data_IF_757788572678
#
_entry.id   IF_757788572678
#
_cell.length_a   1.000
_cell.length_b   1.000
_cell.length_c   1.000
_cell.angle_alpha   90.00
_cell.angle_beta   90.00
_cell.angle_gamma   90.00
#
_symmetry.space_group_name_H-M   'P 1'
#
loop_
_entity.id
_entity.type
_entity.pdbx_description
1 polymer ?
#
# COMPACT_ATOMS: atom_id res chain seq x y z
N UNK A 1 49.35 0.24 81.23
CA UNK A 1 50.01 -0.67 80.99
C UNK A 1 49.21 -1.60 79.17
N UNK A 2 50.26 -1.91 78.29
CA UNK A 2 50.16 -3.16 77.76
C UNK A 2 48.31 -3.07 76.98
N UNK A 3 48.01 -3.04 75.83
CA UNK A 3 48.93 -2.89 74.39
C UNK A 3 49.31 -4.11 74.01
N UNK A 4 48.91 -4.16 72.35
CA UNK A 4 49.44 -5.39 71.65
C UNK A 4 48.76 -6.64 72.19
N UNK A 5 48.45 -8.17 70.95
CA UNK A 5 48.34 -7.81 69.54
C UNK A 5 46.83 -9.22 69.60
N UNK A 6 46.70 -9.49 68.12
CA UNK A 6 46.60 -9.14 66.92
C UNK A 6 45.33 -9.79 66.34
N UNK A 7 44.59 -9.25 65.19
CA UNK A 7 44.60 -9.08 64.05
C UNK A 7 45.03 -9.77 62.85
N UNK A 8 43.55 -10.37 62.40
CA UNK A 8 43.76 -10.83 60.54
C UNK A 8 41.72 -10.91 60.58
N UNK A 9 41.83 -10.72 59.29
CA UNK A 9 40.88 -11.09 58.11
C UNK A 9 39.58 -9.54 58.11
N UNK A 10 40.08 -8.29 56.90
CA UNK A 10 39.06 -7.48 56.47
C UNK A 10 38.67 -8.33 55.34
N UNK A 11 37.54 -8.30 55.12
CA UNK A 11 36.49 -8.36 54.02
C UNK A 11 35.16 -7.90 53.98
N UNK A 12 34.52 -7.33 53.46
CA UNK A 12 33.36 -5.81 53.76
C UNK A 12 32.54 -7.42 53.11
N UNK A 13 31.20 -7.03 52.71
CA UNK A 13 29.89 -7.54 52.87
C UNK A 13 28.51 -6.90 53.01
N UNK A 14 28.34 -6.01 51.92
CA UNK A 14 27.20 -5.24 52.23
C UNK A 14 25.86 -5.95 53.54
N UNK A 15 26.02 -4.67 54.76
CA UNK A 15 24.32 -4.97 54.58
C UNK A 15 23.42 -4.09 54.31
N UNK A 16 23.07 -5.31 52.85
CA UNK A 16 21.92 -4.60 52.13
C UNK A 16 20.81 -3.61 52.82
N UNK A 17 20.88 -2.54 52.88
CA UNK A 17 19.82 -1.48 52.94
C UNK A 17 18.29 -2.19 52.70
N UNK A 18 17.91 -3.18 52.96
CA UNK A 18 16.26 -3.85 52.81
C UNK A 18 15.28 -2.42 52.09
N UNK A 19 15.86 -2.22 51.12
CA UNK A 19 14.59 -0.92 50.48
C UNK A 19 13.14 -2.04 50.58
N UNK A 20 12.54 -1.50 51.40
CA UNK A 20 11.06 -2.17 51.64
C UNK A 20 10.15 -2.46 50.48
N UNK A 21 10.44 -3.47 49.56
CA UNK A 21 9.74 -3.71 48.61
C UNK A 21 8.55 -3.47 48.41
N UNK A 22 7.52 -2.53 48.95
CA UNK A 22 6.10 -2.42 48.56
C UNK A 22 5.63 -3.08 47.35
N UNK A 23 5.41 -3.63 47.17
CA UNK A 23 4.16 -3.85 45.68
C UNK A 23 4.12 -2.46 45.42
N UNK A 24 5.06 -1.96 44.23
CA UNK A 24 4.60 -0.70 44.02
C UNK A 24 3.81 -0.39 43.26
N UNK A 25 2.58 0.40 43.78
CA UNK A 25 1.22 0.42 43.37
C UNK A 25 1.30 1.55 42.49
N UNK A 26 1.36 1.10 41.24
CA UNK A 26 1.71 2.27 39.60
C UNK A 26 1.37 3.33 39.45
N UNK A 27 0.68 3.93 40.58
CA UNK A 27 -0.69 4.86 40.81
C UNK A 27 -0.31 5.81 42.29
N UNK A 28 1.31 5.61 42.21
CA UNK A 28 1.45 6.10 43.65
C UNK A 28 3.10 6.96 43.32
N UNK A 29 3.47 6.87 41.63
CA UNK A 29 4.50 7.85 41.68
C UNK A 29 4.21 9.16 41.41
N UNK A 30 5.06 9.90 41.47
CA UNK A 30 4.89 11.23 41.64
C UNK A 30 4.27 12.20 40.66
N UNK A 31 4.91 11.77 39.22
CA UNK A 31 4.50 11.75 37.81
C UNK A 31 3.10 11.30 37.82
N UNK A 32 2.63 10.04 38.17
CA UNK A 32 1.49 9.40 37.14
C UNK A 32 0.43 10.09 38.44
N UNK A 33 0.93 10.44 39.77
CA UNK A 33 -0.50 11.36 40.28
C UNK A 33 -0.40 12.75 39.37
N UNK A 34 0.62 13.42 39.16
CA UNK A 34 0.52 14.69 38.68
C UNK A 34 -0.10 14.23 37.28
N UNK A 35 0.16 13.12 36.74
CA UNK A 35 -0.60 12.84 35.31
C UNK A 35 -2.36 12.95 34.85
N UNK A 36 -2.57 11.95 36.04
CA UNK A 36 -3.82 11.86 36.21
C UNK A 36 -4.41 12.85 36.81
N UNK A 37 -4.13 13.92 37.78
CA UNK A 37 -4.93 14.89 38.60
C UNK A 37 -4.45 15.93 37.48
N UNK A 38 -3.46 16.28 36.58
CA UNK A 38 -3.59 16.83 35.23
C UNK A 38 -4.87 16.30 34.07
N UNK A 39 -5.11 15.09 33.70
CA UNK A 39 -6.14 14.94 32.71
C UNK A 39 -7.46 15.13 33.85
N UNK A 40 -7.47 14.50 34.80
CA UNK A 40 -8.83 15.04 35.08
C UNK A 40 -9.25 16.35 35.09
N UNK A 41 -8.30 17.55 35.28
CA UNK A 41 -8.30 19.16 35.41
C UNK A 41 -8.71 19.17 34.51
N UNK A 42 -8.08 18.60 33.00
CA UNK A 42 -8.33 18.87 31.51
C UNK A 42 -9.80 18.37 31.01
N UNK A 43 -10.39 17.25 31.54
CA UNK A 43 -11.12 17.02 31.42
C UNK A 43 -12.25 18.15 31.90
N UNK A 44 -12.25 18.51 32.91
CA UNK A 44 -13.10 19.26 33.74
C UNK A 44 -13.10 20.74 33.02
N UNK A 45 -12.33 21.06 32.48
CA UNK A 45 -11.87 22.49 31.57
C UNK A 45 -12.71 22.27 30.19
N UNK A 46 -12.53 20.77 29.59
CA UNK A 46 -13.37 20.84 28.92
C UNK A 46 -15.28 20.50 28.95
N UNK A 47 -15.83 20.02 30.28
CA UNK A 47 -17.42 20.19 30.61
C UNK A 47 -17.45 21.52 30.83
N UNK A 48 -16.77 22.74 31.35
CA UNK A 48 -16.81 23.89 31.57
C UNK A 48 -16.95 24.83 30.01
N UNK A 49 -15.56 24.36 29.01
CA UNK A 49 -15.49 25.46 27.64
C UNK A 49 -17.09 25.48 27.03
N UNK A 50 -17.94 23.59 26.99
CA UNK A 50 -19.01 23.09 26.49
C UNK A 50 -18.59 22.59 25.12
N UNK A 51 -17.35 22.48 24.92
CA UNK A 51 -17.06 22.03 22.98
C UNK A 51 -16.81 20.78 22.97
N UNK A 52 -17.59 20.05 22.42
CA UNK A 52 -18.04 18.42 22.96
C UNK A 52 -16.75 17.45 21.76
N UNK A 53 -16.04 18.14 20.98
CA UNK A 53 -15.11 17.70 20.66
C UNK A 53 -13.50 17.72 21.92
N UNK A 54 -13.30 18.68 22.20
CA UNK A 54 -12.30 19.28 23.08
C UNK A 54 -13.00 17.86 24.67
N UNK A 55 -13.84 17.56 24.78
CA UNK A 55 -14.54 17.18 25.79
C UNK A 55 -14.51 15.80 25.90
N UNK A 56 -14.90 15.33 24.28
CA UNK A 56 -14.68 13.74 23.88
C UNK A 56 -13.20 13.29 23.99
N UNK A 57 -12.15 13.99 23.18
CA UNK A 57 -10.94 14.08 23.48
C UNK A 57 -11.03 14.00 25.15
N UNK A 58 -10.83 14.84 25.64
CA UNK A 58 -10.28 14.62 27.23
C UNK A 58 -11.46 13.29 28.20
N UNK A 59 -12.22 13.36 27.67
CA UNK A 59 -12.63 12.19 28.35
C UNK A 59 -11.84 10.18 28.08
N UNK A 60 -11.81 10.88 26.46
CA UNK A 60 -10.83 9.55 25.76
C UNK A 60 -9.56 9.12 26.62
N UNK A 61 -8.76 10.25 27.33
CA UNK A 61 -7.75 10.40 27.60
C UNK A 61 -7.79 9.77 29.19
N UNK A 62 -8.69 9.70 29.85
CA UNK A 62 -9.14 9.12 31.20
C UNK A 62 -10.02 7.78 31.56
N UNK A 63 -11.05 7.47 29.55
CA UNK A 63 -11.64 6.40 30.20
C UNK A 63 -10.96 4.85 30.71
N UNK A 64 -9.63 4.60 30.07
CA UNK A 64 -9.40 3.73 30.11
C UNK A 64 -8.20 3.72 30.78
N UNK A 65 -7.80 4.46 32.03
CA UNK A 65 -6.63 5.31 32.80
C UNK A 65 -7.27 4.41 34.97
N UNK A 66 -6.52 3.16 34.77
CA UNK A 66 -6.56 2.92 36.10
C UNK A 66 -6.51 3.76 37.25
N UNK A 67 -5.50 4.51 36.89
CA UNK A 67 -5.43 5.32 38.11
C UNK A 67 -6.27 6.40 38.23
N UNK A 68 -7.29 6.85 37.56
CA UNK A 68 -7.89 7.98 37.65
C UNK A 68 -8.62 8.03 38.88
N UNK A 69 -9.21 6.43 39.29
CA UNK A 69 -10.48 6.69 40.14
C UNK A 69 -9.73 6.61 41.60
N UNK A 70 -8.42 6.50 41.77
CA UNK A 70 -7.57 6.86 43.11
C UNK A 70 -7.55 8.28 43.27
N UNK A 71 -8.05 9.43 42.31
CA UNK A 71 -8.50 10.54 42.85
C UNK A 71 -9.53 11.15 42.39
N UNK A 72 -10.19 10.89 41.73
CA UNK A 72 -12.04 11.02 41.72
C UNK A 72 -12.31 9.42 41.08
N UNK A 73 -12.92 9.51 42.23
CA UNK A 73 -14.22 8.10 41.87
C UNK A 73 -15.26 8.06 40.78
N UNK A 74 -15.62 9.56 40.67
CA UNK A 74 -16.12 9.39 39.70
C UNK A 74 -16.30 9.85 37.93
N UNK A 75 -14.74 10.22 38.03
CA UNK A 75 -14.20 11.03 36.54
C UNK A 75 -13.71 9.77 35.09
N UNK A 76 -13.61 8.86 36.05
CA UNK A 76 -13.77 7.12 34.55
C UNK A 76 -14.95 7.11 34.41
N UNK A 77 -15.87 7.48 35.01
CA UNK A 77 -17.24 6.85 35.39
C UNK A 77 -17.72 8.12 34.41
N UNK A 78 -17.95 9.28 34.57
CA UNK A 78 -18.38 10.42 33.45
C UNK A 78 -17.92 10.28 32.14
N UNK A 79 -16.00 10.02 32.10
CA UNK A 79 -15.77 9.77 30.58
C UNK A 79 -15.78 8.63 29.51
N UNK A 80 -15.94 7.26 30.62
CA UNK A 80 -16.87 6.46 29.70
C UNK A 80 -18.47 6.40 29.14
N UNK A 81 -19.07 7.24 29.84
CA UNK A 81 -20.35 7.49 29.94
C UNK A 81 -20.19 9.11 28.40
N UNK A 82 -19.58 10.05 28.46
CA UNK A 82 -19.53 10.69 27.71
C UNK A 82 -18.80 10.31 26.03
N UNK A 83 -17.28 9.64 26.63
CA UNK A 83 -17.10 9.18 25.47
C UNK A 83 -18.08 8.31 24.23
N UNK A 84 -18.55 7.55 24.58
CA UNK A 84 -19.64 6.91 23.74
C UNK A 84 -20.98 7.31 23.52
N UNK A 85 -21.26 8.92 23.87
CA UNK A 85 -22.55 9.65 23.50
C UNK A 85 -21.42 10.75 22.86
N UNK A 86 -20.77 11.34 23.01
CA UNK A 86 -20.24 12.30 22.56
C UNK A 86 -19.15 12.27 20.74
N UNK A 87 -18.97 10.19 21.05
CA UNK A 87 -18.45 10.02 19.94
C UNK A 87 -19.40 9.99 18.21
N UNK A 88 -20.57 9.24 18.67
CA UNK A 88 -21.79 9.37 18.10
C UNK A 88 -22.65 10.35 17.66
N UNK A 89 -22.33 11.20 18.45
CA UNK A 89 -22.94 12.77 17.93
C UNK A 89 -21.73 13.54 17.15
N UNK A 90 -20.65 13.46 17.61
CA UNK A 90 -19.56 14.07 16.53
C UNK A 90 -19.80 13.22 15.08
N UNK A 91 -19.60 11.85 15.20
CA UNK A 91 -19.56 10.95 13.94
C UNK A 91 -20.66 11.57 12.96
N UNK A 92 -21.80 11.58 13.78
CA UNK A 92 -22.94 12.08 12.80
C UNK A 92 -22.84 13.51 12.63
N UNK A 93 -22.22 14.52 12.83
CA UNK A 93 -22.13 16.13 12.38
C UNK A 93 -20.97 15.85 11.76
N UNK A 94 -20.17 14.65 11.51
CA UNK A 94 -18.82 14.90 10.76
C UNK A 94 -19.69 14.12 9.03
N UNK A 95 -20.37 13.55 9.69
CA UNK A 95 -20.79 12.52 8.17
C UNK A 95 -22.16 13.43 7.74
N UNK A 96 -22.62 13.91 8.59
CA UNK A 96 -24.06 15.48 7.97
C UNK A 96 -22.81 16.58 6.61
N UNK A 97 -22.06 16.79 7.02
CA UNK A 97 -20.85 17.69 6.46
C UNK A 97 -19.96 17.47 5.29
N UNK A 98 -20.46 15.59 5.15
CA UNK A 98 -19.24 14.88 4.25
C UNK A 98 -18.07 14.44 4.25
N UNK A 99 -18.16 14.98 5.64
CA UNK A 99 -16.50 14.14 6.21
C UNK A 99 -16.91 12.88 6.33
N UNK A 100 -16.63 12.24 5.91
CA UNK A 100 -17.08 10.59 5.90
C UNK A 100 -15.35 10.09 6.18
N UNK A 101 -14.56 9.83 5.62
CA UNK A 101 -13.20 9.10 6.10
C UNK A 101 -12.18 10.57 6.15
N UNK A 102 -11.17 10.03 6.70
CA UNK A 102 -9.71 10.58 6.87
C UNK A 102 -8.85 9.68 7.42
N UNK A 103 -7.31 9.87 6.82
CA UNK A 103 -6.14 8.76 7.67
C UNK A 103 -6.40 9.37 9.13
N UNK A 104 -6.13 10.67 8.79
CA UNK A 104 -5.87 11.55 10.72
C UNK A 104 -6.78 11.42 12.01
N UNK A 105 -6.02 11.34 13.21
CA UNK A 105 -6.41 10.78 13.92
C UNK A 105 -7.81 11.81 14.43
N UNK A 106 -8.59 11.61 16.00
CA UNK A 106 -9.04 12.34 16.54
C UNK A 106 -8.75 13.76 17.02
N UNK A 107 -8.85 14.68 16.80
CA UNK A 107 -8.60 15.98 17.15
C UNK A 107 -9.69 16.98 17.77
N UNK A 108 -9.48 17.69 18.79
CA UNK A 108 -9.72 18.60 19.50
C UNK A 108 -10.11 19.75 18.88
N UNK A 109 -9.97 20.06 17.76
CA UNK A 109 -10.53 21.36 16.37
C UNK A 109 -11.79 20.99 15.88
N UNK A 110 -12.25 19.48 15.72
CA UNK A 110 -13.32 19.21 15.74
C UNK A 110 -13.80 18.59 13.91
N UNK A 111 -12.57 19.03 13.36
CA UNK A 111 -12.33 18.85 12.07
C UNK A 111 -12.05 16.75 11.89
N UNK A 112 -12.30 15.80 12.62
CA UNK A 112 -12.06 14.83 12.38
C UNK A 112 -13.43 13.89 11.90
N UNK A 113 -12.80 12.63 10.68
CA UNK A 113 -13.99 12.04 10.22
C UNK A 113 -15.35 10.99 10.67
N UNK A 114 -16.13 11.33 10.06
CA UNK A 114 -17.21 10.21 11.09
C UNK A 114 -16.31 8.90 11.16
N UNK A 115 -15.21 8.09 10.11
CA UNK A 115 -14.80 6.91 10.21
C UNK A 115 -14.29 7.13 11.71
N UNK A 116 -13.42 8.62 11.49
CA UNK A 116 -12.62 7.82 12.73
C UNK A 116 -13.23 8.39 14.32
N UNK A 117 -14.46 9.24 13.86
CA UNK A 117 -15.00 9.08 15.34
C UNK A 117 -15.63 7.90 15.77
N UNK A 118 -16.27 7.22 14.57
CA UNK A 118 -16.81 5.80 14.93
C UNK A 118 -15.64 4.70 15.57
N UNK A 119 -14.32 4.52 14.77
CA UNK A 119 -13.26 3.76 15.19
C UNK A 119 -12.99 4.09 16.98
N UNK A 120 -12.80 4.92 17.23
CA UNK A 120 -12.47 6.28 17.97
C UNK A 120 -13.47 5.65 20.21
N UNK A 121 -14.67 5.08 19.83
CA UNK A 121 -15.42 4.54 20.59
C UNK A 121 -16.16 2.96 20.10
N UNK A 122 -14.99 2.09 19.39
CA UNK A 122 -15.22 0.92 18.85
C UNK A 122 -16.72 0.35 18.30
N UNK A 123 -17.61 1.79 17.83
CA UNK A 123 -18.21 0.77 16.99
C UNK A 123 -18.30 0.86 15.36
N UNK A 124 -17.32 -0.41 15.27
CA UNK A 124 -16.95 -1.06 13.87
C UNK A 124 -17.99 -0.85 12.87
N UNK A 125 -19.07 -1.37 13.25
CA UNK A 125 -20.37 -1.61 12.64
C UNK A 125 -20.80 -0.32 11.73
N UNK A 126 -20.97 0.97 12.75
CA UNK A 126 -21.26 2.16 11.82
C UNK A 126 -19.87 2.70 11.42
N UNK A 127 -18.41 2.60 11.52
CA UNK A 127 -17.17 3.31 10.97
C UNK A 127 -17.21 2.01 9.96
N UNK A 128 -17.98 0.73 9.30
CA UNK A 128 -17.74 -0.19 7.99
C UNK A 128 -18.81 -0.07 7.06
N UNK A 129 -20.27 0.85 7.74
CA UNK A 129 -20.90 1.58 6.94
C UNK A 129 -20.95 2.92 6.55
N UNK A 130 -19.73 3.71 6.98
CA UNK A 130 -19.02 5.59 6.41
C UNK A 130 -18.19 4.44 6.04
N UNK A 131 -17.66 3.48 6.48
CA UNK A 131 -16.23 3.17 4.69
C UNK A 131 -16.37 2.91 3.37
N UNK A 132 -18.07 2.08 3.73
CA UNK A 132 -18.30 1.92 2.17
C UNK A 132 -19.23 2.54 2.05
N UNK A 133 -19.72 3.88 2.34
CA UNK A 133 -20.40 4.86 1.95
C UNK A 133 -19.26 5.87 1.66
N UNK A 134 -18.36 5.78 1.81
CA UNK A 134 -17.12 6.52 0.93
C UNK A 134 -16.85 5.66 -0.48
N UNK A 135 -16.49 4.37 0.10
CA UNK A 135 -15.57 3.66 -1.35
C UNK A 135 -17.35 3.54 -2.45
N UNK A 136 -18.37 3.91 -2.07
CA UNK A 136 -19.50 4.38 -3.26
C UNK A 136 -19.52 5.27 -3.46
N UNK A 137 -18.76 6.27 -3.12
CA UNK A 137 -18.67 8.10 -3.45
C UNK A 137 -17.55 7.60 -4.63
N UNK A 138 -16.76 7.11 -4.67
CA UNK A 138 -15.33 6.44 -5.36
C UNK A 138 -15.21 5.55 -6.25
N UNK A 139 -15.70 4.61 -6.59
CA UNK A 139 -16.08 3.15 -6.06
C UNK A 139 -14.80 2.38 -7.14
N UNK A 140 -14.53 3.63 -8.12
CA UNK A 140 -13.16 3.31 -8.62
C UNK A 140 -11.87 3.89 -8.22
N UNK A 141 -11.79 4.21 -6.84
CA UNK A 141 -10.50 4.66 -6.23
C UNK A 141 -9.56 2.75 -5.07
N UNK A 142 -8.62 2.80 -6.11
CA UNK A 142 -7.86 1.82 -5.32
C UNK A 142 -7.10 1.61 -4.30
N UNK A 143 -7.08 3.19 -3.64
CA UNK A 143 -5.96 3.09 -2.61
C UNK A 143 -7.60 3.28 -1.29
N UNK A 144 -8.53 4.06 -1.82
CA UNK A 144 -9.31 4.03 -0.83
C UNK A 144 -10.46 2.35 -0.50
N UNK A 145 -10.48 1.66 -2.03
CA UNK A 145 -10.95 0.31 -1.73
C UNK A 145 -9.90 -0.80 -1.11
N UNK A 146 -8.05 -0.43 -1.25
CA UNK A 146 -7.32 -1.10 -0.34
C UNK A 146 -7.57 -0.93 0.96
N UNK A 147 -7.79 0.71 1.27
CA UNK A 147 -7.88 1.30 2.86
C UNK A 147 -9.03 0.43 3.41
N UNK A 148 -10.32 0.31 2.98
CA UNK A 148 -11.61 -0.43 3.51
C UNK A 148 -11.41 -2.05 2.94
N UNK A 149 -10.91 -2.44 2.56
CA UNK A 149 -10.41 -4.17 2.39
C UNK A 149 -9.51 -4.44 3.50
N UNK A 150 -8.32 -3.51 4.03
CA UNK A 150 -8.04 -3.73 4.73
C UNK A 150 -8.00 -3.23 6.39
N UNK A 151 -9.41 -2.86 6.77
CA UNK A 151 -9.76 -2.01 7.42
C UNK A 151 -9.64 -2.92 9.14
N UNK A 152 -9.90 -4.16 9.22
CA UNK A 152 -9.77 -4.90 10.44
C UNK A 152 -8.61 -5.41 10.61
N UNK A 153 -7.43 -5.14 10.20
CA UNK A 153 -5.68 -5.12 10.47
C UNK A 153 -5.44 -4.60 11.83
N UNK A 154 -6.37 -3.04 12.33
CA UNK A 154 -5.69 -2.07 13.05
C UNK A 154 -6.89 -2.48 14.36
N UNK A 155 -7.80 -3.50 14.16
CA UNK A 155 -8.76 -3.36 15.11
C UNK A 155 -8.33 -4.65 16.11
N UNK A 156 -9.00 -4.35 17.40
CA UNK A 156 -9.18 -5.56 18.17
C UNK A 156 -10.63 -6.11 18.47
N UNK A 157 -10.22 -7.02 18.32
CA UNK A 157 -11.73 -8.02 19.27
C UNK A 157 -12.07 -7.61 20.36
N UNK A 158 -12.89 -8.52 21.18
CA UNK A 158 -13.17 -8.47 22.42
C UNK A 158 -11.93 -9.74 22.83
N UNK A 159 -11.82 -9.11 24.30
CA UNK A 159 -11.15 -10.17 25.16
C UNK A 159 -12.00 -11.32 25.57
N UNK A 160 -11.41 -12.50 24.81
CA UNK A 160 -11.75 -13.94 25.56
C UNK A 160 -11.93 -13.96 27.07
N UNK A 161 -12.71 -14.71 27.67
CA UNK A 161 -13.31 -14.40 28.79
C UNK A 161 -12.69 -15.64 29.47
N UNK A 162 -11.88 -16.76 28.88
CA UNK A 162 -11.55 -17.81 29.14
C UNK A 162 -9.73 -17.97 29.14
N UNK A 163 -9.05 -17.74 28.31
CA UNK A 163 -7.63 -17.46 28.11
C UNK A 163 -7.15 -15.81 28.30
N UNK A 164 -8.29 -14.83 28.28
CA UNK A 164 -7.74 -13.71 28.33
C UNK A 164 -6.71 -12.97 27.67
N UNK A 165 -7.07 -13.40 26.24
CA UNK A 165 -6.21 -12.66 25.05
C UNK A 165 -6.82 -12.10 24.24
N UNK A 166 -6.60 -11.23 23.44
CA UNK A 166 -7.54 -10.38 22.79
C UNK A 166 -7.86 -10.88 20.71
N UNK A 167 -8.76 -11.39 20.79
CA UNK A 167 -8.99 -11.72 19.57
C UNK A 167 -8.90 -10.81 18.48
N UNK A 168 -8.57 -11.10 17.06
CA UNK A 168 -8.43 -9.68 16.08
C UNK A 168 -10.28 -9.55 15.86
N UNK A 169 -10.30 -8.45 15.55
CA UNK A 169 -11.53 -8.06 15.15
C UNK A 169 -11.89 -8.66 13.27
N UNK A 170 -13.08 -8.83 13.14
CA UNK A 170 -13.21 -9.05 11.98
C UNK A 170 -14.69 -8.66 11.90
N UNK A 171 -14.43 -7.69 10.38
CA UNK A 171 -16.10 -7.39 10.36
C UNK A 171 -17.02 -8.07 9.81
N UNK A 172 -18.41 -7.84 9.50
CA UNK A 172 -19.38 -8.58 9.32
C UNK A 172 -19.59 -9.38 8.06
N UNK A 173 -19.69 -10.68 7.52
CA UNK A 173 -19.46 -11.22 5.83
C UNK A 173 -20.35 -10.10 5.30
N UNK A 174 -21.21 -9.68 5.15
CA UNK A 174 -21.91 -8.26 4.10
C UNK A 174 -20.84 -7.35 3.60
N UNK A 175 -19.92 -7.04 4.95
CA UNK A 175 -19.38 -5.84 4.68
C UNK A 175 -18.15 -6.26 3.68
N UNK A 176 -17.88 -7.38 3.78
CA UNK A 176 -16.67 -8.09 2.56
C UNK A 176 -17.25 -8.72 1.35
N UNK A 177 -18.76 -8.90 1.08
CA UNK A 177 -19.48 -9.45 0.31
C UNK A 177 -20.10 -8.06 -0.57
N UNK A 178 -19.85 -6.91 -0.12
CA UNK A 178 -20.04 -5.27 -0.53
C UNK A 178 -18.81 -5.12 -1.54
N UNK A 179 -17.78 -5.43 -0.48
CA UNK A 179 -16.53 -4.95 -1.41
C UNK A 179 -16.04 -6.09 -2.27
N UNK A 180 -16.24 -7.27 -2.44
CA UNK A 180 -16.03 -8.17 -3.65
C UNK A 180 -17.20 -7.98 -5.04
N UNK A 181 -18.05 -7.65 -4.76
CA UNK A 181 -19.23 -6.82 -5.52
C UNK A 181 -18.60 -6.00 -6.24
N UNK A 182 -17.90 -4.41 -5.25
CA UNK A 182 -17.36 -3.34 -6.13
C UNK A 182 -16.01 -3.72 -6.80
N UNK A 183 -15.73 -4.77 -6.69
CA UNK A 183 -14.42 -5.17 -6.94
C UNK A 183 -14.54 -6.02 -8.47
N UNK A 184 -15.48 -6.69 -8.25
CA UNK A 184 -16.13 -7.64 -9.53
C UNK A 184 -16.68 -6.62 -10.63
N UNK A 185 -17.48 -5.49 -9.89
CA UNK A 185 -17.71 -4.44 -10.98
C UNK A 185 -16.84 -3.66 -11.85
N UNK A 186 -15.51 -3.04 -11.00
CA UNK A 186 -14.68 -2.70 -11.43
C UNK A 186 -13.92 -3.77 -12.25
N UNK A 187 -13.25 -4.78 -12.06
CA UNK A 187 -12.49 -5.54 -13.12
C UNK A 187 -14.00 -6.16 -13.87
N UNK A 188 -14.88 -6.24 -14.39
CA UNK A 188 -15.79 -6.55 -15.08
C UNK A 188 -15.93 -5.14 -16.51
N UNK A 189 -15.81 -4.31 -15.64
CA UNK A 189 -15.89 -3.32 -16.91
C UNK A 189 -14.34 -2.78 -17.29
N UNK A 190 -13.61 -3.02 -16.59
CA UNK A 190 -11.95 -3.15 -17.51
C UNK A 190 -11.97 -3.85 -18.32
N UNK A 191 -12.48 -5.49 -17.95
CA UNK A 191 -12.42 -6.60 -19.45
C UNK A 191 -13.52 -6.08 -20.21
N UNK A 192 -14.41 -5.48 -19.83
CA UNK A 192 -15.59 -5.37 -21.06
C UNK A 192 -14.69 -4.34 -21.84
N UNK A 193 -13.96 -2.68 -21.31
CA UNK A 193 -13.31 -1.57 -22.50
C UNK A 193 -12.27 -2.37 -23.09
N UNK A 194 -11.51 -3.76 -22.55
CA UNK A 194 -10.08 -4.34 -22.97
C UNK A 194 -10.87 -4.83 -23.60
N UNK A 195 -11.80 -5.70 -24.58
CA UNK A 195 -12.43 -6.05 -25.75
C UNK A 195 -12.53 -5.49 -26.66
N UNK A 196 -13.27 -4.18 -26.23
CA UNK A 196 -12.92 -3.18 -27.18
C UNK A 196 -11.87 -2.98 -27.68
N UNK A 197 -10.93 -2.43 -26.95
CA UNK A 197 -9.15 -2.10 -27.34
C UNK A 197 -8.69 -3.22 -28.21
N UNK A 198 -9.24 -4.09 -27.93
CA UNK A 198 -8.65 -5.88 -28.17
C UNK A 198 -9.17 -6.32 -29.88
N UNK A 199 -9.74 -5.45 -30.45
CA UNK A 199 -10.38 -5.37 -31.85
C UNK A 199 -9.14 -4.71 -32.78
N UNK A 200 -8.59 -3.65 -31.90
CA UNK A 200 -7.46 -2.99 -33.00
C UNK A 200 -6.33 -3.66 -33.10
N UNK A 201 -6.22 -4.91 -32.73
CA UNK A 201 -5.31 -5.57 -32.52
C UNK A 201 -5.10 -6.46 -33.93
N UNK A 202 -5.76 -6.51 -34.81
CA UNK A 202 -5.72 -7.23 -35.81
C UNK A 202 -5.86 -6.03 -37.10
N UNK A 203 -5.75 -4.84 -36.80
CA UNK A 203 -5.85 -3.55 -37.61
C UNK A 203 -4.79 -3.31 -38.27
N UNK A 204 -4.36 -2.32 -38.88
CA UNK A 204 -2.97 -1.75 -39.32
C UNK A 204 -2.38 -1.70 -38.10
N UNK A 205 -1.19 -1.68 -38.73
CA UNK A 205 0.37 -1.64 -37.59
C UNK A 205 0.04 -0.97 -36.46
N UNK A 206 -0.05 1.04 -36.87
CA UNK A 206 -1.12 1.96 -35.83
C UNK A 206 -1.99 2.04 -35.57
N UNK A 207 -2.69 0.87 -35.69
CA UNK A 207 -4.09 0.38 -34.95
C UNK A 207 -3.68 -0.62 -33.76
N UNK A 208 -3.30 -1.63 -34.36
CA UNK A 208 -2.72 -2.80 -33.67
C UNK A 208 -1.58 -1.92 -32.45
N UNK A 209 -0.85 -0.94 -32.58
CA UNK A 209 0.41 -0.17 -31.72
C UNK A 209 -0.84 -0.01 -30.47
N UNK A 210 -1.73 1.29 -31.21
CA UNK A 210 -2.73 1.86 -29.84
C UNK A 210 -3.67 0.52 -29.54
N UNK A 211 -4.22 -0.67 -30.17
CA UNK A 211 -4.66 -1.22 -29.11
C UNK A 211 -3.97 -2.06 -28.07
N UNK A 212 -2.85 -2.72 -28.54
CA UNK A 212 -1.50 -3.25 -27.78
C UNK A 212 -1.39 -2.11 -26.44
N UNK A 213 -1.60 -0.93 -26.36
CA UNK A 213 -0.97 -0.42 -25.06
C UNK A 213 -2.67 -0.51 -24.74
N UNK A 214 -3.40 -0.15 -24.94
CA UNK A 214 -4.77 0.09 -24.06
C UNK A 214 -5.30 -0.92 -23.51
N UNK A 215 -5.54 -2.37 -24.56
CA UNK A 215 -5.63 -3.91 -23.87
C UNK A 215 -4.76 -3.97 -22.74
N UNK A 216 -3.48 -3.94 -22.80
CA UNK A 216 -2.72 -4.47 -21.70
C UNK A 216 -2.77 -3.98 -20.68
N UNK A 217 -2.63 -2.26 -20.36
CA UNK A 217 -3.11 -1.37 -19.82
C UNK A 217 -4.56 -1.69 -18.30
N UNK A 218 -5.35 -2.40 -19.32
CA UNK A 218 -6.62 -2.75 -19.27
C UNK A 218 -6.67 -3.83 -18.36
N UNK A 219 -5.96 -5.11 -18.73
CA UNK A 219 -5.49 -6.37 -18.32
C UNK A 219 -4.99 -6.03 -17.12
N UNK A 220 -3.96 -5.31 -16.94
CA UNK A 220 -3.23 -4.81 -15.90
C UNK A 220 -3.95 -4.39 -14.44
N UNK A 221 -4.60 -3.27 -14.77
CA UNK A 221 -6.28 -2.52 -14.07
C UNK A 221 -7.41 -3.52 -13.40
N UNK A 222 -7.43 -4.23 -14.70
CA UNK A 222 -8.08 -5.51 -14.09
C UNK A 222 -7.88 -6.46 -13.33
N UNK A 223 -6.63 -7.18 -13.41
CA UNK A 223 -6.17 -7.87 -12.19
C UNK A 223 -6.03 -7.60 -10.96
N UNK A 224 -5.51 -6.02 -10.89
CA UNK A 224 -5.43 -5.43 -10.09
C UNK A 224 -7.01 -5.46 -9.23
N UNK A 225 -7.76 -5.33 -9.63
CA UNK A 225 -9.05 -5.70 -9.10
C UNK A 225 -9.55 -6.93 -8.50
N UNK A 226 -9.12 -7.53 -9.79
CA UNK A 226 -9.04 -9.63 -9.11
C UNK A 226 -8.95 -10.31 -8.04
N UNK A 227 -7.50 -9.16 -7.82
CA UNK A 227 -6.92 -10.17 -6.57
C UNK A 227 -7.33 -10.46 -5.47
N UNK A 228 -8.90 -9.06 -5.34
CA UNK A 228 -9.74 -9.29 -4.10
C UNK A 228 -10.85 -10.61 -4.22
N UNK A 229 -11.24 -11.02 -5.33
CA UNK A 229 -12.33 -12.26 -5.91
C UNK A 229 -11.58 -13.84 -5.75
N UNK A 230 -12.41 -14.53 -5.44
CA UNK A 230 -12.25 -15.93 -5.45
C UNK A 230 -10.87 -16.71 -6.49
N UNK A 231 -11.04 -16.22 -7.80
CA UNK A 231 -10.42 -17.06 -8.79
C UNK A 231 -9.40 -15.75 -8.85
N UNK A 232 -8.40 -14.77 -8.52
CA UNK A 232 -7.45 -13.95 -8.47
C UNK A 232 -7.77 -13.47 -9.96
N UNK A 233 -6.29 -13.33 -10.54
CA UNK A 233 -6.43 -12.39 -12.27
C UNK A 233 -5.88 -13.57 -13.45
N UNK A 234 -6.31 -14.64 -12.60
CA UNK A 234 -6.59 -15.64 -13.68
C UNK A 234 -6.99 -15.31 -15.23
N UNK A 235 -8.02 -14.90 -15.29
CA UNK A 235 -9.00 -14.74 -16.54
C UNK A 235 -8.26 -13.11 -17.11
N UNK A 236 -7.82 -12.87 -16.49
CA UNK A 236 -6.89 -11.57 -17.46
C UNK A 236 -5.56 -11.99 -17.98
N UNK A 237 -4.48 -12.91 -17.16
CA UNK A 237 -3.79 -13.79 -17.49
C UNK A 237 -4.05 -14.55 -18.95
N UNK A 238 -5.30 -15.17 -18.75
CA UNK A 238 -5.20 -15.82 -19.66
C UNK A 238 -5.90 -14.94 -20.97
N UNK A 239 -6.78 -14.05 -20.71
CA UNK A 239 -6.76 -13.28 -22.39
C UNK A 239 -5.73 -12.76 -22.84
N UNK A 240 -4.61 -12.18 -21.65
CA UNK A 240 -3.06 -11.72 -22.10
C UNK A 240 -2.34 -12.72 -22.78
N UNK A 241 -2.35 -13.84 -22.56
CA UNK A 241 -1.78 -14.61 -23.28
C UNK A 241 -2.62 -14.69 -24.83
N UNK A 242 -3.92 -14.84 -24.47
CA UNK A 242 -4.44 -14.95 -26.08
C UNK A 242 -4.24 -13.81 -27.07
N UNK A 243 -4.29 -12.63 -26.12
CA UNK A 243 -3.93 -11.33 -27.10
C UNK A 243 -2.66 -11.62 -27.63
N UNK A 244 -1.64 -12.19 -26.98
CA UNK A 244 -0.41 -12.19 -27.31
C UNK A 244 -0.31 -13.27 -28.54
N UNK A 245 -0.62 -13.97 -28.63
CA UNK A 245 -1.19 -15.49 -29.90
C UNK A 245 -1.45 -14.62 -30.73
N UNK A 246 -2.74 -13.51 -30.85
CA UNK A 246 -2.93 -12.87 -31.51
C UNK A 246 -2.22 -11.80 -32.58
N UNK A 247 -0.95 -10.98 -31.94
CA UNK A 247 -0.34 -10.12 -31.97
C UNK A 247 1.06 -10.87 -32.73
N UNK A 248 1.01 -12.31 -32.40
CA UNK A 248 2.42 -12.89 -32.91
C UNK A 248 1.97 -13.68 -34.46
N UNK A 249 0.82 -13.75 -34.55
CA UNK A 249 0.22 -13.97 -36.25
C UNK A 249 0.24 -12.79 -37.25
N UNK A 250 0.61 -12.05 -36.80
CA UNK A 250 0.43 -10.73 -37.69
C UNK A 250 2.20 -11.10 -38.68
N UNK A 251 1.84 -10.50 -40.08
CA UNK A 251 2.82 -10.66 -40.37
C UNK A 251 3.82 -10.03 -40.44
N UNK A 252 3.87 -8.86 -39.69
CA UNK A 252 5.16 -8.45 -39.20
C UNK A 252 6.69 -8.75 -37.95
N UNK A 253 7.19 -9.50 -38.48
CA UNK A 253 7.63 -10.53 -36.49
C UNK A 253 8.59 -9.38 -36.23
N UNK A 254 8.92 -8.14 -36.59
CA UNK A 254 9.65 -7.09 -35.71
C UNK A 254 8.97 -6.40 -34.96
N UNK A 255 8.03 -6.11 -35.18
CA UNK A 255 7.17 -5.21 -34.64
C UNK A 255 6.26 -5.99 -33.40
N UNK A 256 5.78 -7.33 -34.39
CA UNK A 256 4.95 -7.74 -33.17
C UNK A 256 5.72 -8.28 -32.10
N UNK A 257 6.88 -9.29 -32.27
CA UNK A 257 7.21 -9.92 -30.80
C UNK A 257 7.53 -8.92 -29.81
N UNK A 258 7.75 -7.28 -29.59
CA UNK A 258 8.28 -6.91 -28.66
C UNK A 258 7.08 -6.31 -27.89
N UNK A 259 6.11 -6.50 -28.67
CA UNK A 259 4.32 -6.18 -28.06
C UNK A 259 4.03 -7.54 -27.33
N UNK A 260 3.90 -8.69 -28.02
CA UNK A 260 3.15 -10.00 -27.79
C UNK A 260 4.13 -10.46 -26.31
N UNK A 261 5.84 -9.73 -26.44
CA UNK A 261 6.61 -10.32 -24.91
C UNK A 261 5.60 -9.99 -23.68
N UNK A 262 5.36 -8.35 -23.76
CA UNK A 262 4.70 -8.07 -22.30
C UNK A 262 3.32 -8.86 -22.60
N UNK A 263 2.16 -9.15 -22.85
CA UNK A 263 1.53 -9.55 -23.08
C UNK A 263 1.54 -11.38 -22.27
N UNK A 264 2.82 -12.02 -22.63
CA UNK A 264 3.14 -13.13 -22.06
C UNK A 264 3.99 -13.14 -20.75
N UNK A 265 4.45 -11.65 -20.89
CA UNK A 265 4.97 -11.34 -19.31
C UNK A 265 4.24 -11.10 -18.33
N UNK A 266 3.35 -10.27 -18.54
CA UNK A 266 2.04 -10.26 -17.63
C UNK A 266 1.49 -11.48 -17.33
N UNK A 267 1.04 -12.48 -18.33
CA UNK A 267 0.25 -13.54 -18.66
C UNK A 267 1.00 -14.47 -17.30
N UNK A 268 2.63 -14.28 -17.34
CA UNK A 268 3.15 -15.84 -16.58
C UNK A 268 3.50 -16.78 -17.87
N UNK A 269 3.28 -16.61 -18.89
CA UNK A 269 3.70 -18.03 -19.74
C UNK A 269 5.16 -18.38 -20.01
N UNK A 270 5.51 -19.24 -20.70
CA UNK A 270 6.46 -19.74 -20.64
C UNK A 270 7.20 -19.32 -22.36
N UNK A 271 6.02 -18.63 -23.07
CA UNK A 271 6.41 -17.92 -24.86
C UNK A 271 7.24 -16.27 -24.38
N UNK A 272 7.04 -16.16 -23.06
CA UNK A 272 7.66 -14.34 -22.88
C UNK A 272 9.02 -14.81 -23.16
N UNK A 273 9.91 -16.15 -22.63
CA UNK A 273 11.28 -16.17 -23.01
C UNK A 273 11.42 -16.64 -24.25
N UNK A 274 10.46 -17.59 -24.56
CA UNK A 274 10.99 -17.58 -26.35
C UNK A 274 10.97 -16.60 -27.38
N UNK A 275 9.89 -15.67 -27.25
CA UNK A 275 9.82 -14.38 -27.44
C UNK A 275 11.74 -13.64 -27.44
N UNK A 276 11.62 -13.24 -26.24
CA UNK A 276 12.58 -12.68 -25.74
C UNK A 276 13.73 -13.40 -26.09
N UNK A 277 14.14 -14.40 -26.34
CA UNK A 277 15.17 -15.26 -27.30
C UNK A 277 15.32 -14.98 -28.89
N UNK A 278 14.00 -15.24 -29.56
CA UNK A 278 13.92 -14.67 -30.82
C UNK A 278 14.41 -13.41 -31.08
N UNK A 279 13.88 -12.43 -30.48
CA UNK A 279 14.03 -10.98 -30.51
C UNK A 279 15.88 -10.70 -30.54
N UNK A 280 16.75 -11.91 -28.80
CA UNK A 280 18.04 -11.30 -28.99
C UNK A 280 19.17 -12.08 -30.27
N UNK A 281 18.01 -13.45 -30.94
CA UNK A 281 18.91 -13.76 -31.87
C UNK A 281 18.53 -13.29 -33.34
N UNK A 282 17.46 -12.41 -33.52
CA UNK A 282 17.16 -11.43 -34.45
C UNK A 282 18.23 -9.43 -34.13
N UNK A 283 18.31 -9.54 -33.19
CA UNK A 283 19.37 -8.53 -32.83
C UNK A 283 20.86 -8.88 -32.94
N UNK A 284 21.18 -10.43 -32.62
CA UNK A 284 22.66 -10.60 -33.09
C UNK A 284 22.56 -10.87 -34.84
N UNK A 285 21.45 -11.20 -35.14
CA UNK A 285 21.86 -11.22 -36.65
C UNK A 285 21.75 -10.25 -37.81
N UNK A 286 20.67 -8.99 -37.20
CA UNK A 286 21.39 -7.87 -37.47
C UNK A 286 22.41 -7.26 -37.22
N UNK A 287 22.98 -7.06 -35.98
CA UNK A 287 24.29 -6.67 -35.96
C UNK A 287 25.53 -7.27 -36.86
N UNK A 288 25.67 -8.62 -36.99
CA UNK A 288 26.16 -9.19 -38.41
C UNK A 288 26.40 -8.89 -39.74
N UNK A 289 24.84 -8.50 -40.10
CA UNK A 289 24.72 -7.77 -41.13
C UNK A 289 25.26 -6.27 -41.41
N UNK A 290 24.77 -5.53 -40.46
CA UNK A 290 25.41 -4.47 -40.05
C UNK A 290 26.57 -4.12 -40.27
N UNK A 291 27.90 -5.20 -39.31
CA UNK A 291 29.13 -5.41 -39.80
C UNK A 291 29.73 -5.58 -41.05
N UNK A 292 28.83 -6.79 -41.84
CA UNK A 292 29.08 -7.24 -42.91
C UNK A 292 28.91 -6.27 -43.63
N UNK A 293 27.62 -5.25 -43.82
CA UNK A 293 27.81 -4.35 -44.83
C UNK A 293 28.81 -3.12 -44.67
N UNK A 294 28.65 -2.62 -43.48
CA UNK A 294 30.07 -1.52 -43.17
C UNK A 294 31.41 -2.24 -43.58
N UNK A 295 31.74 -3.57 -43.27
CA UNK A 295 33.05 -4.07 -44.23
C UNK A 295 32.97 -4.57 -45.79
N UNK A 296 31.91 -4.66 -46.31
CA UNK A 296 31.62 -4.22 -47.63
C UNK A 296 32.04 -3.00 -47.85
N UNK A 297 31.26 -1.84 -47.26
CA UNK A 297 31.60 -0.41 -47.92
C UNK A 297 33.46 -0.22 -47.73
N UNK A 298 33.67 -0.50 -46.43
CA UNK A 298 34.83 -0.22 -46.12
C UNK A 298 36.16 -0.86 -47.47
N UNK A 299 35.69 -2.22 -47.74
CA UNK A 299 36.64 -2.82 -48.68
C UNK A 299 36.77 -2.34 -50.22
N UNK A 300 35.48 -1.88 -50.29
CA UNK A 300 34.90 -1.32 -51.50
C UNK A 300 36.14 0.00 -51.75
N UNK A 301 35.48 0.77 -51.04
CA UNK A 301 36.36 2.17 -50.86
C UNK A 301 37.42 2.22 -50.66
N UNK A 302 38.38 1.02 -50.01
CA UNK A 302 39.96 0.56 -50.20
C UNK A 302 40.19 0.13 -51.50
N UNK A 303 39.53 -0.97 -52.26
CA UNK A 303 39.85 -1.39 -53.16
C UNK A 303 39.64 -0.02 -54.98
N UNK A 304 38.24 0.77 -54.90
CA UNK A 304 38.17 2.25 -55.31
C UNK A 304 39.58 3.62 -55.21
N UNK A 305 39.83 3.50 -54.12
CA UNK A 305 40.94 4.32 -53.49
C UNK A 305 42.56 3.93 -54.27
N UNK A 306 42.50 2.21 -53.98
CA UNK A 306 43.72 2.08 -54.62
C UNK A 306 43.94 2.16 -56.23
N UNK A 307 42.45 1.73 -56.99
CA UNK A 307 42.48 1.86 -58.13
C UNK A 307 42.61 3.39 -58.81
N UNK A 308 42.78 4.43 -58.12
CA UNK A 308 42.64 5.61 -58.27
C UNK A 308 44.02 5.90 -58.06
N UNK A 309 44.47 5.50 -57.11
CA UNK A 309 46.23 5.54 -56.81
C UNK A 309 47.07 5.02 -57.81
N UNK A 310 46.43 3.93 -58.03
CA UNK A 310 47.53 3.18 -59.34
C UNK A 310 47.38 3.83 -60.71
N UNK A 311 46.34 4.19 -60.98
CA UNK A 311 45.73 5.27 -62.38
C UNK A 311 46.74 6.47 -62.03
N UNK A 312 46.78 7.05 -61.02
CA UNK A 312 47.33 8.27 -60.86
C UNK A 312 49.06 7.91 -60.88
N UNK A 313 49.54 7.60 -60.41
CA UNK A 313 51.17 6.98 -60.60
C UNK A 313 51.34 7.07 -61.82
N UNK A 314 50.46 5.80 -62.76
CA UNK A 314 50.42 5.68 -64.36
C UNK A 314 50.58 6.91 -64.84
N UNK A 315 49.45 7.80 -64.82
CA UNK A 315 49.65 9.07 -64.83
C UNK A 315 50.69 10.24 -64.92
N UNK A 316 51.41 10.12 -63.78
CA UNK A 316 52.38 10.98 -63.67
C UNK A 316 53.52 10.55 -64.00
N UNK A 317 53.37 8.91 -64.08
CA UNK A 317 55.01 8.39 -65.01
C UNK A 317 54.56 8.77 -66.72
N UNK A 318 53.33 8.58 -67.03
CA UNK A 318 53.26 9.36 -68.69
C UNK A 318 53.26 10.76 -69.12
N UNK A 319 53.16 11.43 -67.54
CA UNK A 319 53.36 12.73 -67.87
C UNK A 319 54.76 13.33 -67.33
N UNK A 320 55.84 12.59 -66.90
CA UNK A 320 57.03 12.72 -66.14
C UNK A 320 57.35 14.01 -65.47
N UNK A 321 56.65 13.66 -64.73
CA UNK A 321 56.55 14.26 -63.14
C UNK A 321 57.56 13.42 -62.46
#
# INVERSE_FOLDING_TARGET
>A
MILFRMACCALAIFAVTASSVRADDICLGDEEEKAAKAAIAAMSKAEKSGQPAELFVASRAIADDDCIDRFDKNAQARAKANVSKLGRELAKAAEAKGFLYSHEPVRVDGRTSAFRYFEAIGDFNEANRVMLKTVHAKPEDPTLFETAWGVDRSRRGPRDPKTGEIQPHASPPAYHEELRHIASTNADQLMKAEETDAQGLSGSAQEAMKASMGSLEKLVKASAWMKFLPNGDKLAKSRAEQRGDTIMKRGDPMFTQGIAGRYYEFAGSSKAKEVKAKQEEMGRAMGKTGENVKGAITQKSEAEQKKFNDKKADLEKELGF
#
